data_IF_791320991928
#
_entry.id   IF_791320991928
#
_cell.length_a   1.000
_cell.length_b   1.000
_cell.length_c   1.000
_cell.angle_alpha   90.00
_cell.angle_beta   90.00
_cell.angle_gamma   90.00
#
_symmetry.space_group_name_H-M   'P 1'
#
loop_
_entity.id
_entity.type
_entity.pdbx_description
1 polymer ?
#
# COMPACT_ATOMS: atom_id res chain seq x y z
N UNK A 1 -1.99 -7.05 6.99
CA UNK A 1 -1.82 -7.21 5.33
C UNK A 1 -1.97 -8.71 5.65
N UNK A 2 -2.94 -8.78 4.40
CA UNK A 2 -3.65 -10.45 4.10
C UNK A 2 -3.42 -11.05 2.87
N UNK A 3 -3.15 -12.51 3.10
CA UNK A 3 -2.74 -13.07 1.33
C UNK A 3 -3.82 -13.38 0.65
N UNK A 4 -3.18 -13.15 -0.72
CA UNK A 4 -4.21 -12.53 -1.98
C UNK A 4 -4.70 -13.95 -2.01
N UNK A 5 -4.19 -14.83 -1.99
CA UNK A 5 -4.30 -15.81 -2.18
C UNK A 5 -5.51 -17.24 -0.85
N UNK A 6 -5.36 -16.91 0.21
CA UNK A 6 -5.96 -17.73 1.18
C UNK A 6 -7.05 -16.59 2.13
N UNK A 7 -6.25 -15.56 2.15
CA UNK A 7 -6.92 -14.61 3.06
C UNK A 7 -6.44 -14.51 4.61
N UNK A 8 -5.44 -15.30 4.60
CA UNK A 8 -4.52 -15.35 6.08
C UNK A 8 -4.15 -14.14 6.56
N UNK A 9 -3.85 -13.69 7.96
CA UNK A 9 -2.93 -12.76 7.81
C UNK A 9 -1.32 -13.18 7.97
N UNK A 10 -0.72 -12.27 7.34
CA UNK A 10 0.61 -12.53 6.46
C UNK A 10 1.47 -11.92 8.07
N UNK A 11 2.51 -13.19 7.92
CA UNK A 11 3.37 -12.88 9.32
C UNK A 11 4.19 -12.09 8.52
N UNK A 12 5.79 -11.94 8.94
CA UNK A 12 7.03 -11.57 8.94
C UNK A 12 7.65 -11.94 7.61
N UNK A 13 7.38 -13.61 7.60
CA UNK A 13 7.90 -14.49 6.73
C UNK A 13 7.38 -13.68 5.10
N UNK A 14 8.05 -14.45 3.78
CA UNK A 14 8.27 -14.01 2.60
C UNK A 14 7.37 -15.00 2.44
N UNK A 15 6.62 -15.89 3.39
CA UNK A 15 5.25 -16.92 2.39
C UNK A 15 4.37 -16.91 3.40
N UNK A 16 2.83 -17.21 3.05
CA UNK A 16 1.77 -17.19 3.98
C UNK A 16 2.35 -18.73 4.68
N UNK A 17 1.64 -18.38 5.45
CA UNK A 17 1.96 -19.63 6.50
C UNK A 17 0.70 -20.47 7.06
N UNK A 18 -0.01 -19.91 5.90
CA UNK A 18 -1.87 -20.75 5.54
C UNK A 18 -1.86 -21.60 4.70
N UNK A 19 -1.20 -20.76 3.34
CA UNK A 19 -1.33 -21.50 2.60
C UNK A 19 0.08 -22.08 1.28
N UNK A 20 1.11 -21.28 2.07
CA UNK A 20 2.82 -21.57 1.65
C UNK A 20 2.86 -20.54 0.17
N UNK A 21 1.87 -19.84 0.10
CA UNK A 21 2.16 -18.98 -1.28
C UNK A 21 3.14 -17.67 -1.21
N UNK A 22 3.96 -17.55 -1.85
CA UNK A 22 5.37 -16.61 -1.69
C UNK A 22 4.26 -14.98 -1.66
N UNK A 23 4.65 -14.12 -1.07
CA UNK A 23 4.13 -12.93 -0.79
C UNK A 23 5.09 -11.57 -0.29
N UNK A 24 6.23 -12.17 -0.95
CA UNK A 24 7.74 -11.30 -1.18
C UNK A 24 7.29 -10.34 -1.85
N UNK A 25 7.02 -10.14 -3.08
CA UNK A 25 6.57 -9.01 -3.97
C UNK A 25 5.57 -8.60 -3.55
N UNK A 26 4.56 -9.17 -3.19
CA UNK A 26 3.24 -8.62 -2.69
C UNK A 26 2.73 -7.73 -1.49
N UNK A 27 4.12 -8.20 -0.94
CA UNK A 27 4.41 -7.15 0.79
C UNK A 27 5.04 -6.07 -0.25
N UNK A 28 5.62 -5.98 -0.66
CA UNK A 28 6.88 -4.89 -1.23
C UNK A 28 6.17 -3.61 -1.73
N UNK A 29 4.98 -4.32 -3.28
CA UNK A 29 4.43 -3.64 -3.27
C UNK A 29 3.22 -2.73 -2.90
N UNK A 30 2.47 -3.56 -1.24
CA UNK A 30 1.96 -2.65 -0.72
C UNK A 30 2.72 -2.06 0.03
N UNK A 31 3.99 -2.13 1.18
CA UNK A 31 5.07 -1.05 1.42
C UNK A 31 5.33 0.15 0.84
N UNK A 32 5.64 -0.13 -0.47
CA UNK A 32 5.40 1.12 -1.36
C UNK A 32 4.41 2.20 -1.78
N UNK A 33 3.10 1.35 -1.99
CA UNK A 33 1.80 2.05 -2.10
C UNK A 33 1.63 2.93 -0.72
N UNK A 34 1.81 2.32 0.68
CA UNK A 34 1.67 3.21 2.13
C UNK A 34 2.76 3.99 1.87
N UNK A 35 3.76 4.13 1.34
CA UNK A 35 5.12 4.95 1.20
C UNK A 35 4.55 6.23 0.21
N UNK A 36 4.21 5.91 -0.80
CA UNK A 36 3.59 7.16 -1.41
C UNK A 36 2.42 7.61 -0.77
N UNK A 37 1.48 6.62 0.01
CA UNK A 37 0.28 7.19 0.63
C UNK A 37 0.75 8.52 1.54
N UNK A 38 1.78 7.86 2.92
CA UNK A 38 2.60 9.19 3.89
C UNK A 38 2.77 10.44 3.01
N UNK A 39 3.86 10.19 1.82
CA UNK A 39 4.25 11.28 1.48
C UNK A 39 2.97 11.99 0.90
N UNK A 40 2.06 11.78 0.50
CA UNK A 40 1.18 11.98 -0.12
C UNK A 40 0.92 13.26 1.19
N UNK A 41 0.06 12.58 2.04
CA UNK A 41 -0.24 12.93 3.73
C UNK A 41 0.80 14.12 3.77
N UNK A 42 2.47 14.18 3.84
CA UNK A 42 3.16 14.50 4.26
C UNK A 42 2.78 16.51 3.33
N UNK A 43 3.03 16.14 2.18
CA UNK A 43 3.16 17.49 1.35
C UNK A 43 1.25 18.21 1.42
N UNK A 44 0.02 17.02 1.88
CA UNK A 44 -1.08 17.95 1.80
C UNK A 44 -0.87 18.95 3.02
N UNK A 45 0.00 18.22 4.27
CA UNK A 45 0.04 19.10 5.74
C UNK A 45 0.87 20.14 5.58
N UNK A 46 1.80 20.46 4.29
CA UNK A 46 2.35 21.46 3.83
C UNK A 46 1.81 22.40 2.70
N UNK A 47 0.29 22.15 2.51
CA UNK A 47 -0.66 22.53 1.73
C UNK A 47 0.13 22.63 0.13
N UNK A 48 1.01 21.59 -0.25
CA UNK A 48 1.58 21.58 -1.80
C UNK A 48 0.63 19.90 -2.27
N UNK A 49 -0.84 20.41 -2.70
CA UNK A 49 -1.92 20.00 -3.05
C UNK A 49 -1.55 19.25 -4.40
N UNK A 50 -0.74 19.66 -5.65
CA UNK A 50 -0.20 19.17 -6.20
C UNK A 50 0.75 18.20 -6.53
N UNK A 51 1.72 17.95 -5.29
CA UNK A 51 2.62 17.28 -5.21
C UNK A 51 1.97 15.87 -4.17
N UNK A 52 0.67 16.18 -3.34
CA UNK A 52 -0.20 15.59 -2.80
C UNK A 52 -0.53 14.62 -3.77
N UNK A 53 -1.40 14.54 -4.59
CA UNK A 53 -2.07 14.46 -5.34
C UNK A 53 -1.40 13.20 -6.48
N UNK A 54 0.09 14.09 -6.61
CA UNK A 54 0.57 13.05 -7.48
C UNK A 54 1.45 11.91 -6.63
N UNK A 55 1.83 11.95 -5.40
CA UNK A 55 2.10 11.15 -4.97
C UNK A 55 0.77 9.75 -4.07
N UNK A 56 -0.45 10.45 -4.17
CA UNK A 56 -1.96 9.64 -3.66
C UNK A 56 -1.97 9.08 -4.91
N UNK A 57 -1.95 9.32 -6.56
CA UNK A 57 -2.08 8.28 -7.39
C UNK A 57 -1.03 7.42 -8.06
N UNK A 58 0.19 7.20 -7.19
CA UNK A 58 1.03 6.51 -7.18
C UNK A 58 0.60 5.68 -6.10
N UNK A 59 -0.12 6.01 -4.97
CA UNK A 59 0.09 4.75 -3.86
C UNK A 59 -1.58 3.79 -4.57
N UNK A 60 -2.10 4.63 -5.21
CA UNK A 60 -3.30 3.87 -5.83
C UNK A 60 -2.97 2.97 -7.22
N UNK A 61 -1.85 3.58 -7.66
CA UNK A 61 -1.58 2.88 -8.70
C UNK A 61 -0.99 1.06 -8.01
N UNK A 62 -0.51 1.29 -7.39
CA UNK A 62 0.18 -0.36 -6.60
C UNK A 62 -0.99 -0.62 -5.71
N UNK A 63 -2.02 0.18 -4.55
CA UNK A 63 -2.85 -0.44 -4.25
C UNK A 63 -4.56 0.36 -4.62
N UNK A 64 -4.83 -0.14 -5.53
CA UNK A 64 -6.43 0.41 -6.10
C UNK A 64 -7.66 0.23 -4.66
N UNK A 65 -7.06 -0.68 -3.81
CA UNK A 65 -7.93 -1.16 -2.26
C UNK A 65 -7.73 -0.02 -1.14
N UNK A 66 -6.81 1.06 -0.98
CA UNK A 66 -6.30 2.11 -0.60
C UNK A 66 -7.61 2.91 -0.52
N UNK A 67 -8.43 2.91 -0.08
CA UNK A 67 -9.94 3.52 0.37
C UNK A 67 -9.96 5.11 1.11
N UNK A 68 -8.41 4.89 1.73
CA UNK A 68 -8.15 6.09 2.37
C UNK A 68 -7.48 7.31 1.50
N UNK A 69 -6.70 6.83 0.59
CA UNK A 69 -6.07 7.29 -0.31
C UNK A 69 -6.41 8.10 -1.59
N UNK A 70 -8.13 7.17 -1.48
CA UNK A 70 -9.06 7.67 -2.87
C UNK A 70 -10.03 8.73 -2.41
N UNK A 71 -10.29 8.91 -0.95
CA UNK A 71 -11.08 9.70 -0.29
C UNK A 71 -10.36 11.48 0.36
N UNK A 72 -8.72 11.33 0.14
CA UNK A 72 -8.55 12.22 0.19
C UNK A 72 -8.51 13.13 -0.83
#
# INVERSE_FOLDING_TARGET
MICYNCGCRLSEKNFCTGCGADVTLYKKIMFASNRFYNEGLDKASVRDLSGAITSLRESLKLNKNNIEARNL
#
